data_IF_282604734152
#
_entry.id   IF_282604734152
#
_cell.length_a   1.000
_cell.length_b   1.000
_cell.length_c   1.000
_cell.angle_alpha   90.00
_cell.angle_beta   90.00
_cell.angle_gamma   90.00
#
_symmetry.space_group_name_H-M   'P 1'
#
loop_
_entity.id
_entity.type
_entity.pdbx_description
1 polymer ?
#
# COMPACT_ATOMS: atom_id res chain seq x y z
N UNK A 1 48.06 8.36 21.43
CA UNK A 1 47.36 9.74 20.89
C UNK A 1 48.25 10.44 19.73
N UNK A 2 47.85 10.87 18.91
CA UNK A 2 46.82 10.52 18.39
C UNK A 2 47.14 9.87 16.59
N UNK A 3 45.84 9.35 16.40
CA UNK A 3 45.73 8.36 14.50
C UNK A 3 44.95 9.76 14.02
N UNK A 4 45.57 10.43 13.52
CA UNK A 4 45.17 11.29 12.46
C UNK A 4 45.01 10.76 11.09
N UNK A 5 43.76 9.64 10.62
CA UNK A 5 44.01 8.95 9.64
C UNK A 5 42.44 9.05 9.31
N UNK A 6 42.37 9.48 7.63
CA UNK A 6 40.59 9.87 7.12
C UNK A 6 39.99 10.99 7.52
N UNK A 7 40.40 12.08 6.92
CA UNK A 7 39.64 12.89 5.90
C UNK A 7 39.92 13.37 4.71
N UNK A 8 41.19 12.80 4.08
CA UNK A 8 41.21 13.53 2.99
C UNK A 8 40.72 12.24 1.67
N UNK A 9 40.16 11.38 1.55
CA UNK A 9 39.62 10.67 0.88
C UNK A 9 37.71 10.67 0.33
N UNK A 10 36.72 11.79 1.24
CA UNK A 10 35.43 11.99 0.62
C UNK A 10 35.83 13.20 0.30
N UNK A 11 36.93 13.97 -0.21
CA UNK A 11 36.26 15.70 -0.57
C UNK A 11 37.07 15.62 -2.70
N UNK A 12 37.98 14.49 -2.81
CA UNK A 12 38.49 14.46 -4.28
C UNK A 12 37.49 13.56 -5.46
N UNK A 13 36.35 12.84 -4.45
CA UNK A 13 35.77 11.65 -5.14
C UNK A 13 34.18 12.63 -5.47
N UNK A 14 33.78 13.88 -5.46
CA UNK A 14 32.59 14.24 -5.10
C UNK A 14 32.66 15.43 -6.38
N UNK A 15 33.72 15.72 -6.91
CA UNK A 15 33.90 16.70 -8.23
C UNK A 15 34.25 15.47 -9.38
N UNK A 16 33.64 14.86 -10.13
CA UNK A 16 33.56 14.21 -11.22
C UNK A 16 33.21 15.50 -12.02
N UNK A 17 34.33 16.17 -13.10
CA UNK A 17 34.55 17.07 -13.88
C UNK A 17 33.52 17.21 -14.30
N UNK A 18 32.66 15.96 -15.13
CA UNK A 18 31.24 15.72 -15.70
C UNK A 18 30.07 16.11 -15.25
N UNK A 19 30.01 15.79 -13.72
CA UNK A 19 28.86 16.08 -13.12
C UNK A 19 28.53 17.61 -12.42
N UNK A 20 29.87 18.65 -12.20
CA UNK A 20 30.16 19.73 -11.87
C UNK A 20 29.64 20.07 -13.95
N UNK A 21 30.47 19.84 -14.27
CA UNK A 21 29.72 20.48 -15.61
C UNK A 21 28.07 20.58 -16.12
N UNK A 22 27.63 19.30 -15.83
CA UNK A 22 25.92 19.16 -16.12
C UNK A 22 25.30 20.31 -15.13
N UNK A 23 25.51 20.12 -13.89
CA UNK A 23 24.96 20.81 -12.96
C UNK A 23 25.22 22.67 -13.38
N UNK A 24 26.62 22.85 -13.57
CA UNK A 24 26.28 24.20 -14.63
C UNK A 24 25.83 24.73 -15.81
N UNK A 25 25.53 23.51 -16.46
CA UNK A 25 24.85 23.38 -17.51
C UNK A 25 23.43 23.73 -17.38
N UNK A 26 22.39 23.02 -16.57
CA UNK A 26 21.21 22.95 -15.83
C UNK A 26 21.56 24.71 -15.15
N UNK A 27 22.40 24.96 -14.54
CA UNK A 27 21.88 25.66 -13.76
C UNK A 27 21.88 27.75 -14.56
N UNK A 28 23.03 27.68 -16.34
CA UNK A 28 22.41 28.36 -16.95
C UNK A 28 20.82 28.06 -17.70
N UNK A 29 20.77 26.77 -17.92
CA UNK A 29 19.30 26.92 -18.75
C UNK A 29 18.17 27.03 -17.60
N UNK A 30 18.36 27.12 -16.17
CA UNK A 30 17.30 27.67 -15.42
C UNK A 30 17.70 29.28 -15.11
N UNK A 31 18.36 29.75 -15.13
CA UNK A 31 18.34 31.09 -15.21
C UNK A 31 17.96 31.79 -16.40
N UNK A 32 17.86 31.37 -17.68
CA UNK A 32 17.46 31.95 -18.83
C UNK A 32 15.65 31.66 -18.89
N UNK A 33 15.50 30.11 -18.13
CA UNK A 33 14.06 30.60 -17.92
C UNK A 33 13.72 31.33 -17.07
N UNK A 34 14.22 31.36 -16.03
CA UNK A 34 13.59 32.44 -15.04
C UNK A 34 13.62 33.93 -15.59
N UNK A 35 14.54 34.65 -16.39
CA UNK A 35 14.44 35.35 -17.27
C UNK A 35 13.33 35.47 -18.20
N UNK A 36 13.25 34.19 -18.69
CA UNK A 36 11.62 34.49 -19.60
C UNK A 36 10.75 34.97 -18.88
N UNK A 37 10.59 33.87 -18.17
CA UNK A 37 8.88 33.75 -17.49
C UNK A 37 9.12 35.20 -16.66
N UNK A 38 10.05 35.99 -15.95
CA UNK A 38 9.97 37.10 -15.39
C UNK A 38 9.63 38.27 -16.41
N UNK A 39 9.89 38.46 -17.74
CA UNK A 39 9.76 38.99 -19.10
C UNK A 39 8.40 38.75 -19.43
N UNK A 40 7.67 37.04 -19.49
CA UNK A 40 6.08 37.05 -19.85
C UNK A 40 5.53 37.35 -18.40
N UNK A 41 5.66 37.17 -17.73
CA UNK A 41 4.73 37.42 -16.34
C UNK A 41 4.72 38.92 -15.90
N UNK A 42 5.35 39.84 -15.95
CA UNK A 42 5.44 41.10 -15.61
C UNK A 42 4.40 42.11 -15.91
N UNK A 43 3.61 42.52 -14.92
CA UNK A 43 4.15 42.90 -13.31
C UNK A 43 4.11 41.71 -12.15
N UNK A 44 3.19 40.65 -12.54
CA UNK A 44 2.77 39.46 -12.11
C UNK A 44 3.85 38.61 -11.33
N UNK A 45 4.29 38.19 -9.96
CA UNK A 45 5.27 37.21 -9.95
C UNK A 45 4.91 36.43 -10.65
N UNK A 46 6.01 34.91 -10.85
CA UNK A 46 5.89 33.91 -11.66
C UNK A 46 5.44 33.06 -10.94
N UNK A 47 4.02 31.90 -10.98
CA UNK A 47 3.48 31.05 -10.30
C UNK A 47 4.30 30.32 -9.97
N UNK A 48 4.32 29.62 -8.72
CA UNK A 48 4.91 28.75 -8.38
C UNK A 48 5.03 26.94 -8.82
N UNK A 49 6.07 27.10 -9.45
CA UNK A 49 5.93 25.60 -10.08
C UNK A 49 7.73 24.20 -9.52
N UNK A 50 6.74 23.16 -9.49
CA UNK A 50 7.92 21.98 -9.56
C UNK A 50 9.30 22.13 -10.11
N UNK A 51 10.14 22.17 -9.75
CA UNK A 51 11.61 22.40 -10.51
C UNK A 51 12.05 20.72 -10.77
N UNK A 52 11.96 20.52 -11.80
CA UNK A 52 12.78 19.12 -12.35
C UNK A 52 13.07 18.99 -13.75
N UNK A 53 13.96 17.96 -14.15
CA UNK A 53 14.70 17.75 -15.38
C UNK A 53 13.21 18.05 -16.49
N UNK A 54 12.74 17.55 -16.13
CA UNK A 54 11.16 17.48 -17.02
C UNK A 54 10.79 18.58 -17.52
N UNK A 55 10.52 19.36 -16.32
CA UNK A 55 9.83 20.93 -16.52
C UNK A 55 11.02 21.56 -17.39
N UNK A 56 11.85 21.57 -16.63
CA UNK A 56 13.27 22.73 -17.85
C UNK A 56 13.09 22.56 -18.73
N UNK A 57 13.32 21.29 -19.26
CA UNK A 57 13.43 20.57 -20.39
C UNK A 57 11.97 21.81 -21.45
N UNK A 58 10.87 20.89 -20.70
CA UNK A 58 9.50 21.61 -21.26
C UNK A 58 9.32 23.29 -21.53
N UNK A 59 9.69 23.72 -20.39
CA UNK A 59 9.84 25.65 -20.47
C UNK A 59 10.75 25.94 -21.35
N UNK A 60 12.47 25.12 -21.66
CA UNK A 60 12.84 25.60 -22.65
C UNK A 60 12.97 25.48 -24.03
N UNK A 61 12.21 23.93 -24.14
CA UNK A 61 11.15 24.15 -26.01
C UNK A 61 10.31 24.97 -26.13
N UNK A 62 9.36 25.46 -24.70
CA UNK A 62 8.31 26.64 -24.69
C UNK A 62 9.19 27.70 -25.15
N UNK A 63 10.00 28.14 -24.27
CA UNK A 63 10.96 29.26 -24.39
C UNK A 63 11.23 29.77 -26.48
N UNK A 64 11.98 28.49 -26.61
CA UNK A 64 12.72 28.64 -27.53
C UNK A 64 11.35 28.74 -28.53
N UNK A 65 10.31 27.62 -28.79
CA UNK A 65 9.29 27.93 -29.62
C UNK A 65 8.76 28.96 -29.63
N UNK A 66 8.47 30.30 -28.35
CA UNK A 66 7.81 31.44 -28.65
C UNK A 66 9.20 32.37 -29.26
N UNK A 67 10.05 32.42 -28.98
CA UNK A 67 11.20 33.27 -29.37
C UNK A 67 11.25 33.42 -30.72
N UNK A 68 11.10 32.30 -31.69
CA UNK A 68 10.93 31.25 -32.74
C UNK A 68 9.78 32.38 -33.39
N UNK A 69 8.60 32.39 -32.93
CA UNK A 69 7.43 32.92 -33.41
C UNK A 69 7.31 34.37 -33.13
N UNK A 70 7.80 35.12 -31.97
CA UNK A 70 8.36 36.40 -31.94
C UNK A 70 9.27 37.03 -33.17
N UNK A 71 10.11 36.05 -33.25
CA UNK A 71 11.23 36.81 -34.14
C UNK A 71 10.58 36.29 -35.72
N UNK A 72 9.89 35.56 -36.05
CA UNK A 72 8.93 35.14 -37.68
C UNK A 72 8.08 36.11 -37.33
N UNK A 73 7.18 36.65 -36.18
CA UNK A 73 6.48 37.88 -36.73
C UNK A 73 6.97 39.35 -37.14
N UNK A 74 8.52 39.37 -36.40
CA UNK A 74 9.11 40.28 -36.18
C UNK A 74 9.56 40.14 -38.05
N UNK A 75 9.60 39.44 -38.17
CA UNK A 75 10.74 39.55 -40.02
C UNK A 75 9.09 39.53 -40.59
N UNK A 76 8.09 39.30 -40.56
CA UNK A 76 7.01 39.12 -41.27
C UNK A 76 6.72 40.94 -41.29
N UNK A 77 6.59 41.44 -39.98
CA UNK A 77 6.39 42.68 -39.94
C UNK A 77 7.49 43.73 -41.00
N UNK A 78 8.56 43.44 -40.80
CA UNK A 78 9.76 44.39 -41.26
C UNK A 78 9.61 43.87 -42.72
N UNK A 79 8.97 42.71 -43.42
CA UNK A 79 8.90 42.33 -44.81
C UNK A 79 8.16 43.49 -44.80
N UNK A 80 6.41 43.21 -44.23
CA UNK A 80 5.22 44.36 -44.92
C UNK A 80 5.53 45.55 -45.04
N UNK A 81 6.43 46.32 -43.84
CA UNK A 81 6.85 47.44 -44.25
C UNK A 81 7.59 47.44 -45.22
N UNK A 82 8.49 46.52 -45.65
CA UNK A 82 9.70 47.32 -46.42
C UNK A 82 8.84 46.97 -47.83
N UNK A 83 7.75 46.19 -47.79
CA UNK A 83 6.74 45.97 -49.54
C UNK A 83 5.64 47.87 -49.02
N UNK A 84 5.55 48.04 -48.24
CA UNK A 84 4.95 49.43 -48.42
C UNK A 84 5.42 50.33 -48.62
N UNK A 85 6.59 50.82 -47.87
CA UNK A 85 7.40 51.55 -48.25
C UNK A 85 7.92 51.60 -49.75
N UNK A 86 8.38 50.36 -50.29
CA UNK A 86 8.84 50.00 -51.85
C UNK A 86 7.61 50.50 -53.00
N UNK A 87 5.90 50.11 -52.41
CA UNK A 87 5.01 50.38 -53.10
C UNK A 87 4.39 51.89 -53.64
N UNK A 88 5.10 52.14 -54.88
CA UNK A 88 4.38 53.32 -55.26
C UNK A 88 2.98 53.02 -56.40
N UNK A 89 1.52 53.71 -55.92
CA UNK A 89 0.89 53.30 -56.61
C UNK A 89 0.83 53.41 -58.14
N UNK A 90 1.09 53.08 -58.91
CA UNK A 90 0.68 53.24 -60.66
C UNK A 90 -0.38 54.69 -60.77
N UNK A 91 -0.03 55.09 -61.32
CA UNK A 91 -1.53 55.93 -61.76
C UNK A 91 -2.37 55.30 -62.85
N UNK A 92 -3.61 54.42 -62.37
CA UNK A 92 -4.68 54.16 -63.35
C UNK A 92 -4.34 54.56 -64.59
N UNK A 93 -4.33 53.45 -65.80
CA UNK A 93 -4.60 53.90 -66.89
C UNK A 93 -5.98 54.62 -67.41
N UNK A 94 -6.03 56.00 -68.69
CA UNK A 94 -6.92 56.42 -68.72
C UNK A 94 -7.86 55.49 -69.03
N UNK A 95 -7.79 54.15 -70.10
CA UNK A 95 -8.64 53.50 -70.46
C UNK A 95 -9.32 52.70 -69.18
N UNK A 96 -8.61 52.28 -67.62
CA UNK A 96 -9.27 51.53 -66.85
C UNK A 96 -10.24 53.26 -65.94
N UNK A 97 -9.74 54.01 -65.65
CA UNK A 97 -10.86 55.07 -65.39
C UNK A 97 -12.09 55.12 -66.39
N UNK A 98 -11.78 55.45 -67.29
CA UNK A 98 -13.33 54.97 -68.57
C UNK A 98 -14.21 53.56 -68.08
N UNK A 99 -13.92 52.77 -68.18
CA UNK A 99 -14.34 51.60 -67.88
C UNK A 99 -15.05 51.52 -66.03
N UNK A 100 -14.54 52.02 -65.31
CA UNK A 100 -14.88 52.12 -64.16
C UNK A 100 -16.00 53.09 -64.23
N UNK A 101 -15.94 54.43 -64.38
CA UNK A 101 -16.87 55.27 -65.30
C UNK A 101 -18.30 54.42 -65.74
N UNK A 102 -18.18 53.34 -66.84
CA UNK A 102 -19.05 52.83 -67.10
C UNK A 102 -19.75 51.76 -66.49
N UNK A 103 -19.36 51.08 -65.03
CA UNK A 103 -19.67 50.45 -64.49
C UNK A 103 -20.88 50.59 -63.76
N UNK A 104 -22.15 49.94 -63.45
CA UNK A 104 -23.23 50.06 -62.99
C UNK A 104 -22.83 50.03 -61.60
N UNK A 105 -23.78 50.12 -60.46
CA UNK A 105 -22.89 50.29 -59.26
C UNK A 105 -22.67 49.08 -58.17
N UNK A 106 -23.46 47.86 -58.96
CA UNK A 106 -23.24 46.50 -58.47
C UNK A 106 -22.03 45.62 -58.73
N UNK A 107 -21.54 45.68 -60.15
CA UNK A 107 -20.63 45.88 -60.42
C UNK A 107 -19.50 46.38 -60.29
N UNK A 108 -19.56 47.68 -59.82
CA UNK A 108 -18.15 48.03 -58.98
C UNK A 108 -18.56 47.44 -57.94
N UNK A 109 -19.51 47.26 -56.88
CA UNK A 109 -19.58 46.76 -55.91
C UNK A 109 -19.10 45.19 -55.63
N UNK A 110 -19.07 44.08 -56.38
CA UNK A 110 -18.57 43.02 -56.99
C UNK A 110 -17.31 42.86 -57.34
N UNK A 111 -16.85 43.72 -58.02
CA UNK A 111 -15.04 43.86 -58.12
C UNK A 111 -14.23 44.11 -57.23
N UNK A 112 -14.97 45.20 -56.08
CA UNK A 112 -14.11 45.62 -55.16
C UNK A 112 -14.41 44.73 -53.62
N UNK A 113 -15.47 44.07 -54.30
CA UNK A 113 -15.26 42.69 -53.40
C UNK A 113 -14.49 41.55 -53.61
N UNK A 114 -14.65 41.35 -54.68
CA UNK A 114 -13.49 40.65 -55.36
C UNK A 114 -12.30 40.43 -55.05
N UNK A 115 -11.67 41.65 -54.96
CA UNK A 115 -10.68 42.66 -54.58
C UNK A 115 -10.33 42.63 -53.72
N UNK A 116 -10.94 42.83 -52.75
CA UNK A 116 -11.12 42.71 -51.16
C UNK A 116 -10.86 41.22 -50.77
N UNK A 117 -11.47 40.20 -51.60
CA UNK A 117 -11.12 38.39 -51.59
C UNK A 117 -9.62 38.01 -51.60
N UNK A 118 -9.35 38.35 -53.44
CA UNK A 118 -7.95 38.28 -53.16
C UNK A 118 -6.83 38.73 -52.74
N UNK A 119 -7.31 40.07 -52.14
CA UNK A 119 -6.57 40.52 -51.41
C UNK A 119 -6.34 40.02 -49.61
N UNK A 120 -7.41 39.45 -49.25
CA UNK A 120 -7.58 39.02 -48.03
C UNK A 120 -7.23 36.95 -47.85
N UNK A 121 -7.23 36.77 -48.98
CA UNK A 121 -6.62 34.99 -49.57
C UNK A 121 -5.26 35.29 -50.12
N UNK A 122 -4.28 36.37 -50.31
CA UNK A 122 -3.11 36.33 -50.46
C UNK A 122 -3.15 36.05 -52.24
N UNK A 123 -3.69 35.95 -52.87
CA UNK A 123 -3.97 35.57 -54.66
C UNK A 123 -3.61 36.74 -55.41
N UNK A 124 -2.54 36.73 -56.29
CA UNK A 124 -1.91 37.26 -56.90
C UNK A 124 -3.00 37.69 -58.05
N UNK A 125 -3.65 38.55 -58.20
CA UNK A 125 -4.66 39.36 -59.26
C UNK A 125 -5.07 38.44 -60.16
N UNK A 126 -4.83 37.40 -59.96
CA UNK A 126 -5.47 36.24 -61.33
C UNK A 126 -7.12 35.35 -60.93
N UNK A 127 -7.63 36.08 -61.12
CA UNK A 127 -9.44 35.97 -61.85
C UNK A 127 -9.55 35.22 -60.82
N UNK A 128 -11.02 35.22 -60.71
CA UNK A 128 -12.26 34.47 -59.70
C UNK A 128 -11.73 32.88 -59.39
N UNK A 129 -11.76 32.27 -60.62
CA UNK A 129 -10.81 30.55 -60.03
C UNK A 129 -9.73 30.56 -59.14
N UNK A 130 -9.13 31.30 -59.22
CA UNK A 130 -7.60 31.37 -58.09
C UNK A 130 -8.63 31.45 -56.76
N UNK A 131 -9.40 32.60 -56.66
CA UNK A 131 -9.85 33.21 -55.32
C UNK A 131 -10.42 31.86 -54.86
N UNK A 132 -11.34 31.16 -55.82
CA UNK A 132 -12.23 29.87 -55.39
C UNK A 132 -11.36 28.89 -55.18
N UNK A 133 -9.92 28.61 -55.63
CA UNK A 133 -9.06 27.47 -55.20
C UNK A 133 -8.74 27.73 -53.70
N UNK A 134 -8.03 28.76 -53.68
CA UNK A 134 -7.95 29.15 -52.24
C UNK A 134 -8.86 29.05 -51.05
N UNK A 135 -10.01 29.38 -51.50
CA UNK A 135 -11.34 29.31 -50.58
C UNK A 135 -11.71 27.66 -50.36
N UNK A 136 -11.90 26.99 -51.25
CA UNK A 136 -11.74 25.47 -51.59
C UNK A 136 -10.39 25.09 -50.29
N UNK A 137 -9.68 25.20 -50.49
CA UNK A 137 -8.17 25.34 -49.72
C UNK A 137 -8.30 25.54 -47.75
N UNK A 138 -9.04 26.63 -48.04
CA UNK A 138 -9.60 27.53 -46.52
C UNK A 138 -10.52 26.59 -46.06
N UNK A 139 -11.59 26.73 -46.61
CA UNK A 139 -12.63 25.61 -46.33
C UNK A 139 -12.30 24.83 -45.85
N UNK A 140 -11.73 23.62 -46.87
CA UNK A 140 -11.26 21.98 -46.49
C UNK A 140 -10.32 21.86 -44.96
N UNK A 141 -9.18 23.20 -44.96
CA UNK A 141 -8.04 23.00 -43.52
C UNK A 141 -9.35 23.48 -42.19
N UNK A 142 -10.64 24.57 -42.80
CA UNK A 142 -10.98 24.98 -41.55
C UNK A 142 -12.11 23.26 -41.05
N UNK A 143 -12.35 22.68 -42.03
CA UNK A 143 -13.34 21.25 -41.55
C UNK A 143 -12.33 20.12 -41.10
N UNK A 144 -11.13 20.07 -41.87
CA UNK A 144 -9.80 19.19 -40.99
C UNK A 144 -9.99 19.37 -39.72
N UNK A 145 -9.49 21.04 -39.19
CA UNK A 145 -9.11 21.67 -38.13
C UNK A 145 -10.55 21.21 -37.06
N UNK A 146 -11.59 21.40 -37.55
CA UNK A 146 -12.78 21.35 -36.78
C UNK A 146 -12.64 19.84 -36.34
N UNK A 147 -13.19 18.74 -37.22
CA UNK A 147 -12.92 17.40 -37.14
C UNK A 147 -11.75 17.12 -35.90
N UNK A 148 -10.50 17.68 -36.28
CA UNK A 148 -9.75 17.08 -35.13
C UNK A 148 -10.02 17.51 -34.20
N UNK A 149 -10.74 18.94 -33.74
CA UNK A 149 -11.25 19.04 -32.49
C UNK A 149 -11.98 18.29 -31.85
N UNK A 150 -12.46 17.65 -32.32
CA UNK A 150 -13.74 16.85 -31.51
C UNK A 150 -13.25 15.73 -30.98
N UNK A 151 -12.42 14.98 -31.24
CA UNK A 151 -12.06 13.98 -30.50
C UNK A 151 -11.19 14.45 -29.69
N UNK A 152 -10.28 15.56 -29.93
CA UNK A 152 -8.98 15.77 -28.78
C UNK A 152 -10.39 16.15 -27.95
N UNK A 153 -11.07 17.02 -27.81
CA UNK A 153 -12.23 17.55 -26.99
C UNK A 153 -12.41 16.41 -26.27
N UNK A 154 -12.92 14.96 -26.86
CA UNK A 154 -13.88 13.80 -25.89
C UNK A 154 -12.13 13.17 -25.51
N UNK A 155 -11.12 13.38 -25.90
CA UNK A 155 -9.82 12.89 -24.94
C UNK A 155 -9.98 13.34 -23.71
N UNK A 156 -9.54 14.90 -23.25
CA UNK A 156 -9.45 15.78 -22.37
C UNK A 156 -10.94 15.37 -21.65
N UNK A 157 -11.95 15.30 -22.02
CA UNK A 157 -13.42 14.84 -21.12
C UNK A 157 -12.86 13.56 -20.43
N UNK A 158 -12.37 12.73 -21.17
CA UNK A 158 -11.76 11.41 -20.44
C UNK A 158 -10.92 11.50 -19.70
N UNK A 159 -9.49 12.33 -20.05
CA UNK A 159 -8.36 12.36 -18.72
C UNK A 159 -8.77 13.32 -17.73
N UNK A 160 -9.92 14.12 -17.81
CA UNK A 160 -10.19 15.03 -16.47
C UNK A 160 -11.34 14.17 -15.54
N UNK A 161 -12.01 12.92 -15.99
CA UNK A 161 -12.66 12.27 -15.32
C UNK A 161 -11.63 11.37 -14.84
N UNK A 162 -10.75 10.50 -15.30
CA UNK A 162 -9.81 9.74 -14.81
C UNK A 162 -8.99 10.70 -13.69
N UNK A 163 -8.45 11.82 -13.70
CA UNK A 163 -7.80 12.39 -12.58
C UNK A 163 -9.01 12.79 -11.57
N UNK A 164 -10.26 13.09 -11.58
CA UNK A 164 -11.01 12.94 -10.71
C UNK A 164 -11.14 11.57 -10.12
N UNK A 165 -11.19 10.55 -10.94
CA UNK A 165 -11.00 9.36 -9.88
C UNK A 165 -10.00 9.25 -9.24
N UNK A 166 -9.02 9.08 -10.09
CA UNK A 166 -7.32 9.42 -9.38
C UNK A 166 -7.53 10.15 -8.29
N UNK A 167 -7.86 11.44 -8.04
CA UNK A 167 -8.17 11.89 -6.44
C UNK A 167 -8.95 11.34 -5.98
N UNK A 168 -10.05 10.55 -5.92
CA UNK A 168 -11.07 10.61 -5.14
C UNK A 168 -10.23 8.78 -4.38
N UNK A 169 -9.94 8.34 -5.10
CA UNK A 169 -8.98 7.17 -4.98
C UNK A 169 -8.13 7.80 -3.24
N UNK A 170 -7.39 8.64 -4.30
CA UNK A 170 -6.20 8.68 -3.22
C UNK A 170 -6.66 9.71 -1.76
N UNK A 171 -7.95 10.24 -1.77
CA UNK A 171 -8.48 10.90 -0.75
C UNK A 171 -9.03 9.65 -0.06
N UNK A 172 -9.30 8.48 -0.72
CA UNK A 172 -10.00 7.09 -0.08
C UNK A 172 -8.37 6.77 0.95
N UNK A 173 -7.34 6.41 0.03
CA UNK A 173 -6.44 6.08 0.81
C UNK A 173 -5.99 6.88 1.86
N UNK A 174 -5.65 8.36 1.64
CA UNK A 174 -5.29 9.36 2.61
C UNK A 174 -6.16 9.67 4.35
N UNK A 175 -7.34 8.64 3.95
CA UNK A 175 -8.41 8.79 5.31
C UNK A 175 -7.98 7.61 6.00
N UNK A 176 -8.25 8.29 7.23
CA UNK A 176 -7.79 7.46 8.70
C UNK A 176 -8.02 5.86 8.68
N UNK A 177 -8.35 5.95 7.79
CA UNK A 177 -8.34 4.07 7.90
C UNK A 177 -7.24 3.54 6.87
N UNK A 178 -5.99 4.37 6.50
CA UNK A 178 -5.18 4.00 5.75
C UNK A 178 -3.93 4.56 6.34
N UNK A 179 -4.17 4.96 7.17
CA UNK A 179 -3.26 6.23 7.87
C UNK A 179 -2.01 5.60 9.37
N UNK A 180 -1.14 5.19 8.95
CA UNK A 180 -0.10 4.13 9.93
C UNK A 180 -0.53 4.72 11.36
N UNK A 181 -1.08 4.12 12.16
CA UNK A 181 -1.38 4.31 13.45
C UNK A 181 -0.49 4.68 13.98
N UNK A 182 0.21 6.10 14.87
CA UNK A 182 1.24 6.65 15.23
C UNK A 182 2.47 6.02 16.59
N UNK A 183 0.82 5.25 16.97
CA UNK A 183 1.49 4.32 17.91
C UNK A 183 2.19 3.21 17.50
N UNK A 184 2.47 2.43 16.28
CA UNK A 184 2.84 1.24 15.55
C UNK A 184 4.41 0.89 15.48
N UNK A 185 5.02 1.78 15.96
CA UNK A 185 6.48 1.67 16.30
C UNK A 185 6.71 1.78 17.07
N UNK A 186 6.22 2.10 18.31
CA UNK A 186 6.20 2.08 19.97
C UNK A 186 5.72 0.78 19.92
N UNK A 187 4.69 0.62 19.42
CA UNK A 187 3.99 -1.62 19.80
C UNK A 187 4.79 -2.42 19.07
N UNK A 188 5.32 -2.38 17.82
CA UNK A 188 6.63 -3.17 17.11
C UNK A 188 7.84 -2.83 18.24
N UNK A 189 8.20 -1.80 18.87
CA UNK A 189 9.40 -1.70 20.01
C UNK A 189 8.92 -2.59 21.34
N UNK A 190 7.55 -2.55 21.42
CA UNK A 190 7.41 -3.35 22.75
C UNK A 190 7.22 -4.75 22.66
N UNK A 191 6.77 -5.46 21.18
CA UNK A 191 6.33 -6.84 20.97
C UNK A 191 7.75 -7.24 20.75
N UNK A 192 8.61 -6.62 19.75
CA UNK A 192 10.23 -7.03 19.81
C UNK A 192 10.84 -7.15 20.91
N UNK A 193 11.06 -6.31 22.40
CA UNK A 193 11.01 -6.34 23.51
C UNK A 193 10.65 -7.91 24.11
N UNK A 194 9.45 -7.96 24.32
CA UNK A 194 8.36 -9.36 24.84
C UNK A 194 9.08 -10.45 23.83
N UNK A 195 9.20 -10.32 22.74
CA UNK A 195 9.64 -11.35 21.90
C UNK A 195 10.88 -12.17 22.60
N UNK A 196 11.48 -11.38 22.70
CA UNK A 196 13.43 -11.59 23.00
C UNK A 196 13.24 -12.10 24.74
N UNK A 197 12.23 -11.47 25.40
CA UNK A 197 12.35 -12.01 26.62
C UNK A 197 11.67 -13.43 26.90
N UNK A 198 10.76 -13.54 25.73
CA UNK A 198 10.27 -14.77 26.40
C UNK A 198 10.70 -16.02 25.31
N UNK A 199 12.15 -15.81 24.63
CA UNK A 199 12.68 -15.80 24.23
C UNK A 199 13.95 -16.65 24.71
N UNK A 200 14.26 -15.63 25.27
CA UNK A 200 15.32 -16.02 26.89
C UNK A 200 14.50 -17.28 27.87
N UNK A 201 13.23 -16.78 28.00
CA UNK A 201 13.01 -17.83 29.29
C UNK A 201 12.64 -18.93 28.56
N UNK A 202 11.81 -19.04 26.78
CA UNK A 202 11.80 -20.34 26.45
C UNK A 202 13.62 -21.20 26.15
N UNK A 203 14.28 -20.55 26.38
CA UNK A 203 15.10 -21.27 26.72
C UNK A 203 15.89 -21.79 27.64
N UNK A 204 15.80 -20.98 28.84
CA UNK A 204 15.85 -21.13 30.35
C UNK A 204 14.91 -22.49 30.71
N UNK A 205 13.66 -22.68 30.31
CA UNK A 205 12.75 -23.50 30.70
C UNK A 205 13.03 -24.89 29.69
N UNK A 206 13.46 -24.44 28.95
CA UNK A 206 14.29 -25.79 27.92
C UNK A 206 15.74 -26.83 28.84
N UNK A 207 16.96 -25.67 28.99
CA UNK A 207 17.63 -25.67 29.86
C UNK A 207 17.64 -26.75 31.42
N UNK A 208 16.18 -26.20 31.76
CA UNK A 208 15.97 -26.40 33.08
C UNK A 208 15.21 -27.82 33.28
N UNK A 209 14.60 -28.22 31.96
CA UNK A 209 13.38 -29.49 31.94
C UNK A 209 14.86 -30.39 31.36
N UNK A 210 15.86 -29.99 30.70
CA UNK A 210 17.21 -30.90 29.92
C UNK A 210 17.50 -31.27 31.87
N UNK A 211 18.07 -30.17 32.71
CA UNK A 211 18.53 -30.36 33.66
C UNK A 211 17.92 -31.72 34.42
N UNK A 212 16.95 -30.92 34.56
CA UNK A 212 15.90 -32.11 35.21
C UNK A 212 15.49 -33.56 34.79
N UNK A 213 15.42 -33.80 33.50
CA UNK A 213 15.57 -34.78 32.60
C UNK A 213 17.18 -35.90 32.31
N UNK A 214 18.04 -34.53 32.81
CA UNK A 214 19.50 -35.34 32.91
C UNK A 214 19.57 -35.89 34.36
N UNK A 215 19.43 -34.95 35.50
CA UNK A 215 18.72 -35.40 37.04
C UNK A 215 18.41 -36.73 37.18
N UNK A 216 16.85 -36.46 36.55
CA UNK A 216 16.13 -37.85 36.53
C UNK A 216 17.12 -39.48 36.19
N UNK A 217 17.24 -38.93 34.57
CA UNK A 217 18.52 -40.35 34.18
C UNK A 217 19.46 -40.76 34.91
N UNK A 218 20.46 -39.34 35.73
CA UNK A 218 21.40 -39.97 36.94
C UNK A 218 20.75 -40.45 38.17
N UNK A 219 19.94 -39.73 38.39
CA UNK A 219 19.17 -40.78 39.89
C UNK A 219 17.46 -40.80 39.03
N UNK A 220 17.30 -41.92 38.83
CA UNK A 220 16.20 -42.56 39.14
C UNK A 220 15.61 -42.51 39.88
N UNK A 221 14.58 -42.00 40.59
CA UNK A 221 13.86 -41.91 41.61
C UNK A 221 13.34 -43.47 41.98
N UNK A 222 13.90 -44.21 43.14
CA UNK A 222 13.50 -45.89 43.39
C UNK A 222 12.34 -46.29 43.02
N UNK A 223 11.52 -45.54 43.57
CA UNK A 223 10.32 -45.63 42.98
C UNK A 223 9.08 -44.87 42.82
N UNK A 224 8.90 -44.97 41.75
CA UNK A 224 8.32 -44.09 41.10
C UNK A 224 6.62 -44.38 41.59
N UNK A 225 5.67 -43.08 41.10
CA UNK A 225 4.30 -43.10 41.83
C UNK A 225 3.93 -44.12 42.20
N UNK A 226 3.48 -44.88 40.41
CA UNK A 226 3.22 -45.90 40.13
C UNK A 226 3.50 -47.46 41.22
N UNK A 227 4.41 -47.06 41.46
CA UNK A 227 4.97 -48.37 42.03
C UNK A 227 4.99 -48.19 43.33
N UNK A 228 4.80 -46.94 44.38
CA UNK A 228 4.08 -46.67 45.38
C UNK A 228 2.82 -46.89 45.56
N UNK A 229 1.60 -46.72 44.62
CA UNK A 229 0.63 -47.67 44.90
C UNK A 229 0.59 -48.80 44.04
N UNK A 230 1.50 -49.26 43.30
CA UNK A 230 0.81 -50.42 43.78
C UNK A 230 1.47 -51.72 44.61
N UNK A 231 2.78 -51.21 45.88
CA UNK A 231 3.26 -51.62 46.78
C UNK A 231 2.15 -51.11 48.07
N UNK A 232 1.23 -50.08 48.04
CA UNK A 232 0.25 -49.82 48.77
C UNK A 232 -0.43 -50.68 48.74
N UNK A 233 -1.01 -51.20 47.59
CA UNK A 233 -2.06 -51.50 47.36
C UNK A 233 -1.69 -53.55 48.14
N UNK A 234 -0.87 -53.85 47.50
CA UNK A 234 -0.02 -55.32 48.23
C UNK A 234 0.09 -55.14 49.57
N UNK A 235 0.57 -54.05 50.37
CA UNK A 235 0.51 -53.71 51.71
C UNK A 235 -0.75 -53.66 52.26
N UNK A 236 -2.09 -53.17 51.76
CA UNK A 236 -3.65 -53.63 52.34
C UNK A 236 -3.96 -54.56 52.38
N UNK A 237 -3.74 -55.35 50.80
CA UNK A 237 -4.36 -57.02 50.97
C UNK A 237 -3.70 -58.03 51.82
N UNK A 238 -1.88 -57.25 51.78
CA UNK A 238 -1.11 -58.74 53.14
C UNK A 238 -1.89 -58.04 54.30
N UNK A 239 -2.12 -57.14 55.00
CA UNK A 239 -3.34 -56.40 56.28
C UNK A 239 -4.40 -57.02 56.49
N UNK A 240 -5.36 -57.03 54.86
CA UNK A 240 -5.98 -57.98 55.19
C UNK A 240 -5.76 -59.62 55.56
N UNK A 241 -5.52 -59.93 54.91
CA UNK A 241 -4.58 -61.40 54.95
C UNK A 241 -4.25 -62.01 56.68
N UNK A 242 -3.12 -60.86 57.15
CA UNK A 242 -3.06 -61.00 58.48
C UNK A 242 -3.95 -60.45 59.38
N UNK A 243 -4.97 -59.59 59.15
CA UNK A 243 -6.07 -59.61 59.79
C UNK A 243 -6.95 -61.01 60.19
N UNK A 244 -7.25 -61.48 58.59
CA UNK A 244 -8.10 -62.87 58.85
C UNK A 244 -7.31 -64.15 59.19
N UNK A 245 -5.95 -64.36 59.14
CA UNK A 245 -5.36 -65.37 59.94
C UNK A 245 -5.46 -65.03 61.30
N UNK A 246 -5.23 -63.81 61.57
CA UNK A 246 -4.99 -63.40 63.32
C UNK A 246 -6.67 -63.42 63.79
N UNK A 247 -7.74 -63.28 62.99
CA UNK A 247 -8.84 -64.10 63.47
C UNK A 247 -9.27 -65.23 63.34
N UNK A 248 -8.69 -65.97 62.39
CA UNK A 248 -8.55 -67.86 62.69
C UNK A 248 -7.81 -68.16 63.82
N UNK A 249 -6.50 -68.04 64.12
CA UNK A 249 -6.04 -67.82 65.25
C UNK A 249 -6.63 -67.49 66.46
N UNK A 250 -7.35 -66.43 66.56
CA UNK A 250 -8.19 -66.21 67.90
C UNK A 250 -9.52 -66.95 67.87
N UNK A 251 -9.91 -67.31 66.95
CA UNK A 251 -10.89 -68.78 66.67
C UNK A 251 -10.57 -69.75 67.44
N UNK A 252 -9.01 -70.34 66.96
CA UNK A 252 -8.39 -71.62 67.55
C UNK A 252 -7.99 -71.67 69.06
N UNK A 253 -7.72 -70.31 69.65
CA UNK A 253 -7.06 -69.84 70.87
C UNK A 253 -8.29 -69.99 72.00
N UNK A 254 -9.72 -70.19 71.22
CA UNK A 254 -11.03 -70.29 72.13
C UNK A 254 -11.09 -71.72 72.40
N UNK A 255 -10.34 -72.31 71.54
CA UNK A 255 -10.69 -73.94 71.76
C UNK A 255 -9.99 -74.89 72.47
N UNK A 256 -11.07 -75.36 73.35
CA UNK A 256 -9.71 -76.33 74.31
C UNK A 256 -8.73 -77.43 73.40
N UNK A 257 -7.76 -77.64 74.04
CA UNK A 257 -6.66 -78.81 73.01
C UNK A 257 -7.22 -80.20 72.84
N UNK A 258 -8.49 -80.31 73.53
CA UNK A 258 -8.75 -81.59 73.56
C UNK A 258 -9.99 -81.98 72.60
N UNK A 259 -9.81 -82.71 71.50
CA UNK A 259 -10.83 -82.50 70.33
C UNK A 259 -12.00 -82.80 70.56
N UNK A 260 -12.86 -83.99 71.47
CA UNK A 260 -14.14 -84.09 72.00
C UNK A 260 -14.71 -82.98 72.40
N UNK A 261 -13.80 -82.09 74.03
CA UNK A 261 -14.14 -81.32 74.66
C UNK A 261 -14.81 -79.79 73.83
N UNK A 262 -13.40 -79.83 72.30
CA UNK A 262 -14.18 -78.53 71.34
C UNK A 262 -15.32 -78.98 70.83
N UNK A 263 -15.59 -80.37 70.73
CA UNK A 263 -17.35 -80.49 69.38
C UNK A 263 -18.21 -80.30 70.70
N UNK A 264 -18.00 -80.58 71.90
CA UNK A 264 -19.24 -80.25 73.07
C UNK A 264 -19.81 -78.45 72.84
N UNK A 265 -18.26 -77.88 73.18
CA UNK A 265 -18.53 -76.13 73.15
C UNK A 265 -19.25 -76.00 71.83
N UNK A 266 -18.56 -76.46 70.58
CA UNK A 266 -19.49 -76.11 69.34
C UNK A 266 -20.73 -76.02 69.48
N UNK A 267 -20.88 -77.42 69.74
CA UNK A 267 -22.60 -78.01 69.83
C UNK A 267 -23.49 -76.99 71.05
N UNK A 268 -22.98 -77.41 71.90
CA UNK A 268 -23.12 -76.02 72.80
C UNK A 268 -24.13 -74.60 72.24
N UNK A 269 -22.63 -73.58 71.67
CA UNK A 269 -22.53 -73.06 70.53
C UNK A 269 -23.92 -72.72 69.72
N UNK A 270 -23.57 -74.19 68.73
CA UNK A 270 -24.51 -74.36 67.98
C UNK A 270 -26.14 -74.04 68.57
N UNK A 271 -26.57 -74.66 69.59
CA UNK A 271 -27.58 -74.54 70.00
C UNK A 271 -28.31 -73.40 70.28
N UNK A 272 -26.87 -72.60 71.11
CA UNK A 272 -27.09 -71.37 71.34
C UNK A 272 -27.49 -70.61 70.58
N UNK A 273 -26.80 -70.58 69.21
CA UNK A 273 -27.19 -69.52 67.75
C UNK A 273 -28.28 -70.08 67.36
N UNK A 274 -28.93 -71.35 67.40
CA UNK A 274 -30.39 -71.81 66.57
C UNK A 274 -31.37 -71.04 67.48
N UNK A 275 -31.74 -71.07 68.88
CA UNK A 275 -32.29 -70.45 69.75
C UNK A 275 -32.23 -68.86 69.75
N UNK A 276 -31.01 -68.55 69.57
CA UNK A 276 -30.76 -66.77 69.13
C UNK A 276 -31.73 -66.65 67.65
N UNK A 277 -31.54 -67.59 66.90
CA UNK A 277 -32.05 -67.48 65.69
C UNK A 277 -33.75 -67.63 65.24
N UNK A 278 -33.67 -68.77 66.34
CA UNK A 278 -35.35 -68.92 66.49
C UNK A 278 -36.13 -67.66 67.33
N UNK A 279 -35.67 -67.53 68.25
CA UNK A 279 -35.65 -65.99 68.99
C UNK A 279 -35.93 -64.65 67.83
N UNK A 280 -34.91 -64.61 66.86
CA UNK A 280 -35.22 -63.45 66.20
C UNK A 280 -35.77 -63.49 65.03
N UNK A 281 -36.19 -64.79 64.76
CA UNK A 281 -37.86 -65.28 63.48
C UNK A 281 -39.03 -64.92 64.35
N UNK A 282 -39.37 -65.68 65.64
CA UNK A 282 -40.33 -65.40 66.21
C UNK A 282 -40.61 -64.04 66.84
N UNK A 283 -39.61 -63.12 66.96
CA UNK A 283 -39.25 -61.29 67.01
C UNK A 283 -39.73 -60.66 65.56
N UNK A 284 -39.48 -61.57 64.35
CA UNK A 284 -39.53 -61.63 63.35
C UNK A 284 -41.10 -61.39 62.50
N UNK A 285 -40.92 -62.63 62.97
CA UNK A 285 -42.95 -63.20 62.71
C UNK A 285 -44.00 -61.84 63.64
N UNK A 286 -43.25 -61.94 65.03
CA UNK A 286 -44.42 -61.30 65.93
C UNK A 286 -44.16 -59.85 65.03
N UNK A 287 -43.67 -59.27 64.68
CA UNK A 287 -43.06 -57.93 63.38
C UNK A 287 -44.08 -57.98 62.31
N UNK A 288 -44.29 -59.24 61.83
CA UNK A 288 -45.18 -59.78 60.32
C UNK A 288 -46.47 -59.76 60.67
N UNK A 289 -46.86 -60.03 62.01
CA UNK A 289 -48.64 -60.46 62.25
C UNK A 289 -49.28 -58.97 63.04
N UNK A 290 -48.21 -57.97 63.43
CA UNK A 290 -49.06 -56.95 63.33
C UNK A 290 -48.96 -56.06 62.26
#
# INVERSE_FOLDING_TARGET
MDLHLNDDWASSAVFSPSLARQQQHQAKEWSYVDQWLQAKYHPRPVPPFERNTDTLRALTALAAANEAADEERASQLEFKQNILSSYRPKRPDDKVIRIREGLNRDASKALDSLAGASVKLGADFGGVSQNREALLYLSKEECEVEHSILPEEQTLKILLADIQEAEESLRKFQSEAYETPKDLPAKVAEWTRTIKILQQKSAEYKDRATSLQNAYRRNPPRYTVESLVELESEVLDLQGHVRSLNGQVKAYTLLPPDPQAAQRKIEEAKEELERLKSRREELYQGIARS
#
